data_IF_594399029977
#
_entry.id   IF_594399029977
#
_cell.length_a   1.000
_cell.length_b   1.000
_cell.length_c   1.000
_cell.angle_alpha   90.00
_cell.angle_beta   90.00
_cell.angle_gamma   90.00
#
_symmetry.space_group_name_H-M   'P 1'
#
loop_
_entity.id
_entity.type
_entity.pdbx_description
1 polymer ?
#
# COMPACT_ATOMS: atom_id res chain seq x y z
N UNK A 1 -27.29 -33.59 2.63
CA UNK A 1 -25.93 -32.67 3.11
C UNK A 1 -25.00 -32.36 2.50
N UNK A 2 -24.18 -32.85 1.69
CA UNK A 2 -22.76 -32.47 1.38
C UNK A 2 -22.72 -31.91 -0.09
N UNK A 3 -23.52 -32.45 -0.76
CA UNK A 3 -23.59 -31.85 -2.60
C UNK A 3 -24.92 -30.40 -2.12
N UNK A 4 -25.51 -30.24 -0.95
CA UNK A 4 -26.36 -28.86 -0.54
C UNK A 4 -25.85 -27.97 -0.28
N UNK A 5 -25.28 -28.60 0.73
CA UNK A 5 -23.81 -27.46 1.36
C UNK A 5 -22.46 -26.74 -0.05
N UNK A 6 -22.41 -27.76 -0.96
CA UNK A 6 -21.58 -26.92 -2.28
C UNK A 6 -22.46 -26.26 -3.37
N UNK A 7 -23.68 -26.65 -3.28
CA UNK A 7 -24.80 -25.91 -4.15
C UNK A 7 -25.18 -24.32 -3.80
N UNK A 8 -25.24 -24.28 -2.32
CA UNK A 8 -25.54 -22.89 -1.46
C UNK A 8 -24.02 -22.27 -1.69
N UNK A 9 -22.81 -22.67 -1.52
CA UNK A 9 -21.26 -22.28 -1.61
C UNK A 9 -21.30 -21.61 -3.13
N UNK A 10 -21.79 -22.36 -3.88
CA UNK A 10 -21.70 -21.87 -5.71
C UNK A 10 -22.78 -20.71 -5.93
N UNK A 11 -23.91 -20.96 -5.18
CA UNK A 11 -24.61 -19.81 -5.54
C UNK A 11 -24.62 -18.72 -4.85
N UNK A 12 -23.80 -18.88 -3.88
CA UNK A 12 -23.37 -17.38 -2.98
C UNK A 12 -22.07 -17.05 -3.83
N UNK A 13 -21.77 -17.72 -4.28
CA UNK A 13 -20.09 -17.48 -5.47
C UNK A 13 -21.16 -16.65 -6.55
N UNK A 14 -21.77 -17.54 -6.85
CA UNK A 14 -21.97 -16.57 -8.42
C UNK A 14 -23.00 -15.53 -7.86
N UNK A 15 -23.71 -15.55 -6.66
CA UNK A 15 -24.74 -13.64 -5.73
C UNK A 15 -23.53 -12.90 -6.14
N UNK A 16 -22.27 -13.23 -5.14
CA UNK A 16 -21.39 -11.89 -5.01
C UNK A 16 -20.34 -11.91 -6.54
N UNK A 17 -20.32 -12.49 -7.46
CA UNK A 17 -19.56 -12.42 -8.65
C UNK A 17 -20.56 -11.71 -9.55
N UNK A 18 -21.95 -12.26 -9.37
CA UNK A 18 -23.11 -11.03 -10.12
C UNK A 18 -23.06 -9.28 -10.08
N UNK A 19 -23.05 -9.77 -8.33
CA UNK A 19 -23.11 -8.19 -7.52
C UNK A 19 -21.60 -7.47 -8.05
N UNK A 20 -20.94 -7.85 -7.96
CA UNK A 20 -19.44 -7.27 -8.10
C UNK A 20 -19.35 -6.78 -9.62
N UNK A 21 -19.38 -7.69 -10.72
CA UNK A 21 -19.67 -6.80 -12.18
C UNK A 21 -20.93 -6.34 -12.18
N UNK A 22 -21.90 -5.80 -11.46
CA UNK A 22 -23.56 -5.30 -11.55
C UNK A 22 -22.64 -3.88 -11.15
N UNK A 23 -22.10 -3.59 -10.22
CA UNK A 23 -21.72 -2.87 -9.51
C UNK A 23 -20.22 -1.88 -8.94
N UNK A 24 -19.56 -2.61 -10.43
CA UNK A 24 -18.10 -2.58 -10.82
C UNK A 24 -18.35 -1.18 -11.72
N UNK A 25 -17.61 -0.20 -11.32
CA UNK A 25 -17.68 1.32 -11.66
C UNK A 25 -16.25 1.43 -12.48
N UNK A 26 -16.27 2.29 -13.66
CA UNK A 26 -15.44 2.74 -14.60
C UNK A 26 -13.89 3.03 -13.72
N UNK A 27 -13.12 2.01 -13.53
CA UNK A 27 -11.73 2.80 -12.98
C UNK A 27 -11.80 4.58 -12.43
N UNK A 28 -11.20 4.73 -11.63
CA UNK A 28 -10.90 6.30 -11.54
C UNK A 28 -9.70 6.42 -11.34
N UNK A 29 -8.59 5.64 -12.02
CA UNK A 29 -7.57 6.31 -12.36
C UNK A 29 -7.54 6.49 -13.85
N UNK A 30 -7.41 7.51 -14.26
CA UNK A 30 -6.80 7.21 -15.90
C UNK A 30 -6.30 6.48 -16.00
N UNK A 31 -6.34 5.84 -17.02
CA UNK A 31 -5.49 5.10 -17.58
C UNK A 31 -4.93 5.48 -18.50
N UNK A 32 -3.58 6.53 -18.20
CA UNK A 32 -2.27 6.05 -19.76
C UNK A 32 -2.22 5.24 -20.04
N UNK A 33 -2.77 4.97 -21.23
CA UNK A 33 -2.60 3.92 -22.06
C UNK A 33 -0.85 4.21 -22.38
N UNK A 34 -0.21 3.04 -22.52
CA UNK A 34 1.34 3.48 -23.01
C UNK A 34 2.39 3.42 -22.28
N UNK A 35 3.42 3.79 -22.51
CA UNK A 35 4.80 4.63 -21.88
C UNK A 35 4.87 5.80 -21.65
N UNK A 36 4.29 6.14 -20.37
CA UNK A 36 4.78 7.85 -20.00
C UNK A 36 5.97 8.13 -19.31
N UNK A 37 6.94 7.17 -18.91
CA UNK A 37 8.32 7.75 -18.39
C UNK A 37 8.95 7.48 -19.97
N UNK A 38 9.97 8.89 -20.10
CA UNK A 38 10.79 8.62 -20.83
C UNK A 38 12.06 7.38 -20.88
N UNK A 39 12.23 7.02 -22.09
CA UNK A 39 13.44 5.40 -22.30
C UNK A 39 14.35 5.64 -21.64
N UNK A 40 15.09 6.82 -21.44
CA UNK A 40 16.14 7.19 -21.20
C UNK A 40 16.00 6.81 -19.54
N UNK A 41 15.29 7.14 -18.75
CA UNK A 41 14.76 6.76 -17.58
C UNK A 41 14.97 4.76 -17.12
N UNK A 42 14.38 5.02 -18.02
CA UNK A 42 14.49 2.89 -17.79
C UNK A 42 15.86 2.11 -18.34
N UNK A 43 16.59 3.18 -17.73
CA UNK A 43 17.84 2.34 -18.00
C UNK A 43 18.42 1.49 -17.41
N UNK A 44 19.15 0.40 -16.92
CA UNK A 44 19.88 -0.44 -16.41
C UNK A 44 21.07 0.13 -16.08
N UNK A 45 21.47 0.15 -14.69
CA UNK A 45 22.84 0.93 -13.92
C UNK A 45 23.60 -0.65 -14.29
N UNK A 46 24.63 -0.40 -15.49
CA UNK A 46 25.63 -1.30 -15.72
C UNK A 46 26.81 -1.93 -15.13
N UNK A 47 26.92 -0.90 -14.13
CA UNK A 47 28.08 -1.02 -13.15
C UNK A 47 27.67 0.09 -12.25
N UNK A 48 26.34 -0.88 -11.45
CA UNK A 48 26.57 -0.46 -9.77
C UNK A 48 27.87 -0.19 -8.88
N UNK A 49 27.52 0.68 -8.27
CA UNK A 49 28.48 0.68 -6.79
C UNK A 49 28.02 -0.13 -5.57
N UNK A 50 26.60 0.11 -5.64
CA UNK A 50 26.34 -1.19 -4.90
C UNK A 50 26.36 -1.86 -4.60
N UNK A 51 26.52 -3.18 -3.49
CA UNK A 51 27.13 -4.05 -3.40
C UNK A 51 25.99 -5.27 -4.19
N UNK A 52 26.93 -6.35 -4.74
CA UNK A 52 25.59 -7.18 -5.65
C UNK A 52 24.80 -7.82 -4.78
N UNK A 53 24.62 -8.30 -3.13
CA UNK A 53 23.51 -8.62 -2.88
C UNK A 53 22.81 -7.55 -2.00
N UNK A 54 22.82 -6.57 -2.67
CA UNK A 54 21.89 -5.43 -2.20
C UNK A 54 21.41 -4.92 -3.37
N UNK A 55 21.58 -5.57 -4.77
CA UNK A 55 20.87 -4.85 -5.78
C UNK A 55 19.33 -5.40 -5.93
N UNK A 56 18.28 -4.79 -6.83
CA UNK A 56 17.37 -5.26 -6.79
C UNK A 56 17.23 -5.01 -8.33
N UNK A 57 15.97 -5.57 -9.40
CA UNK A 57 15.60 -5.25 -10.05
C UNK A 57 14.75 -3.80 -10.56
N UNK A 58 15.13 -2.97 -11.31
CA UNK A 58 14.77 -1.71 -11.01
C UNK A 58 13.27 -1.71 -11.77
N UNK A 59 12.77 -2.92 -12.05
CA UNK A 59 11.20 -2.48 -12.52
C UNK A 59 10.19 -2.09 -11.23
N UNK A 60 10.71 -2.93 -9.78
CA UNK A 60 10.11 -3.25 -8.77
C UNK A 60 9.88 -1.48 -8.21
N UNK A 61 10.86 -1.01 -8.60
CA UNK A 61 10.35 1.26 -8.11
C UNK A 61 8.64 0.70 -8.82
N UNK A 62 7.84 0.35 -9.98
CA UNK A 62 6.98 0.41 -10.34
C UNK A 62 5.96 -0.57 -9.53
N UNK A 63 6.18 -1.93 -9.78
CA UNK A 63 5.64 -2.90 -9.12
C UNK A 63 5.11 -2.95 -7.36
N UNK A 64 6.13 -2.43 -6.82
CA UNK A 64 5.74 -1.61 -5.47
C UNK A 64 4.89 -1.03 -5.02
N UNK A 65 4.14 0.32 -5.63
CA UNK A 65 2.73 0.53 -5.85
C UNK A 65 1.59 -0.08 -5.69
N UNK A 66 1.36 -1.18 -6.26
CA UNK A 66 0.05 -2.00 -6.19
C UNK A 66 0.47 -2.85 -4.87
N UNK A 67 1.37 -2.89 -4.65
CA UNK A 67 1.82 -3.62 -3.07
C UNK A 67 1.47 -2.88 -1.92
N UNK A 68 2.06 -1.02 -1.90
CA UNK A 68 1.49 -0.31 -1.29
C UNK A 68 0.08 0.37 -1.09
N UNK A 69 -0.44 0.22 -2.16
CA UNK A 69 -2.04 0.55 -2.12
C UNK A 69 -2.31 -0.55 -1.26
N UNK A 70 -2.06 -2.07 -0.68
CA UNK A 70 -2.56 -2.92 -0.16
C UNK A 70 -2.33 -2.08 1.54
N UNK A 71 -1.52 -1.21 1.12
CA UNK A 71 -1.47 -0.44 3.18
C UNK A 71 -2.29 0.69 3.00
N UNK A 72 -2.17 1.47 1.53
CA UNK A 72 -2.34 2.60 1.49
C UNK A 72 -4.83 2.92 1.59
N UNK A 73 -5.14 1.54 1.26
CA UNK A 73 -6.25 1.44 1.19
C UNK A 73 -7.00 0.61 2.58
N UNK A 74 -6.50 -0.03 3.40
CA UNK A 74 -6.33 -0.40 4.80
C UNK A 74 -6.52 0.92 5.66
N UNK A 75 -5.81 2.04 5.44
CA UNK A 75 -5.23 3.08 6.21
C UNK A 75 -6.63 3.87 5.68
N UNK A 76 -6.95 4.95 4.77
CA UNK A 76 -8.37 4.73 4.18
C UNK A 76 -9.25 4.80 4.82
N UNK A 77 -9.50 3.22 5.05
CA UNK A 77 -10.64 2.66 5.90
C UNK A 77 -10.60 2.68 7.16
N UNK A 78 -9.26 2.70 7.88
CA UNK A 78 -9.13 3.02 9.12
C UNK A 78 -9.91 4.22 9.81
N UNK A 79 -9.33 5.32 8.74
CA UNK A 79 -9.32 6.67 8.79
C UNK A 79 -11.25 7.11 8.47
N UNK A 80 -11.67 6.20 7.82
CA UNK A 80 -12.57 6.76 7.50
C UNK A 80 -14.01 5.57 8.55
N UNK A 81 -13.60 4.81 8.85
CA UNK A 81 -14.19 3.89 10.23
C UNK A 81 -14.11 4.93 11.67
N UNK A 82 -13.52 5.55 11.97
CA UNK A 82 -12.97 6.76 13.11
C UNK A 82 -14.46 7.37 13.07
N UNK A 83 -15.21 7.53 12.18
CA UNK A 83 -16.34 9.11 12.10
C UNK A 83 -17.59 8.08 10.96
N UNK A 84 -17.40 7.23 10.72
CA UNK A 84 -18.31 6.27 9.75
C UNK A 84 -18.34 5.04 9.83
N UNK A 85 -19.37 4.20 9.78
CA UNK A 85 -19.55 3.49 9.87
C UNK A 85 -19.11 2.40 8.71
N UNK A 86 -18.49 0.92 8.49
CA UNK A 86 -18.62 0.03 7.80
C UNK A 86 -19.49 -0.21 6.45
N UNK A 87 -20.61 0.27 6.69
CA UNK A 87 -21.82 0.25 5.64
C UNK A 87 -21.55 1.18 4.30
N UNK A 88 -20.81 2.13 4.33
CA UNK A 88 -20.80 2.92 3.59
C UNK A 88 -19.66 3.33 2.65
N UNK A 89 -18.62 2.58 3.09
CA UNK A 89 -17.23 2.26 2.81
C UNK A 89 -17.28 1.90 1.44
N UNK A 90 -16.65 2.54 0.70
CA UNK A 90 -16.68 2.69 -0.87
C UNK A 90 -15.60 1.41 -1.50
N UNK A 91 -15.48 0.24 -0.95
CA UNK A 91 -15.04 -1.12 -0.93
C UNK A 91 -14.45 -1.28 -2.70
N UNK A 92 -16.06 -1.56 -3.36
CA UNK A 92 -15.27 -1.89 -4.75
C UNK A 92 -14.75 -0.83 -5.56
N UNK A 93 -14.42 0.34 -5.08
CA UNK A 93 -14.06 1.79 -5.54
C UNK A 93 -12.25 1.81 -5.79
N UNK A 94 -11.86 0.64 -4.04
CA UNK A 94 -10.85 1.07 -3.94
C UNK A 94 -10.28 -0.96 -4.55
N UNK A 95 -10.82 -1.14 -5.05
CA UNK A 95 -10.62 -2.67 -6.17
C UNK A 95 -10.21 -2.32 -7.50
N UNK A 96 -11.33 -1.37 -7.71
CA UNK A 96 -10.58 -0.43 -9.26
C UNK A 96 -9.72 -0.01 -9.02
N UNK A 97 -9.61 1.02 -8.35
CA UNK A 97 -8.43 1.35 -8.05
C UNK A 97 -7.17 1.32 -8.24
N UNK A 98 -6.65 -0.30 -7.19
CA UNK A 98 -5.56 -1.24 -7.26
C UNK A 98 -5.62 -1.74 -8.60
N UNK A 99 -6.29 -2.27 -9.52
CA UNK A 99 -6.34 -3.15 -10.68
C UNK A 99 -5.96 -1.81 -11.72
N UNK A 100 -6.55 -0.40 -11.77
CA UNK A 100 -6.38 0.59 -12.44
C UNK A 100 -5.12 0.97 -12.46
N UNK A 101 -4.09 1.29 -11.06
CA UNK A 101 -2.84 1.27 -10.74
C UNK A 101 -2.09 0.45 -11.43
N UNK A 102 -2.37 -0.78 -11.32
CA UNK A 102 -0.97 -1.95 -10.99
C UNK A 102 -1.23 -1.87 -13.09
N UNK A 103 -2.37 -2.01 -13.62
CA UNK A 103 -2.28 -1.63 -15.42
C UNK A 103 -1.15 -0.64 -15.54
N UNK A 104 -1.62 0.75 -14.98
CA UNK A 104 -0.73 1.73 -15.63
C UNK A 104 1.11 1.46 -15.26
N UNK A 105 1.15 1.10 -14.07
CA UNK A 105 2.90 0.61 -13.56
C UNK A 105 2.87 -0.83 -14.80
N UNK A 106 2.08 -1.61 -14.92
CA UNK A 106 2.94 -2.65 -16.03
C UNK A 106 3.28 -1.97 -17.59
N UNK A 107 2.20 -0.68 -18.02
CA UNK A 107 2.35 0.21 -19.52
C UNK A 107 3.53 0.28 -19.27
N UNK A 108 4.72 0.92 -17.54
CA UNK A 108 5.61 1.40 -17.98
C UNK A 108 7.24 0.22 -17.94
N UNK A 109 6.75 -1.01 -17.80
CA UNK A 109 7.36 -2.11 -17.62
C UNK A 109 7.83 -2.77 -18.48
N UNK A 110 6.76 -3.09 -18.95
CA UNK A 110 6.37 -4.24 -20.59
C UNK A 110 7.69 -3.42 -21.37
N UNK A 111 8.35 -5.04 -21.86
CA UNK A 111 8.75 -4.57 -23.02
C UNK A 111 10.29 -4.00 -22.74
N UNK A 112 10.29 -2.89 -21.32
CA UNK A 112 11.57 -2.24 -21.19
C UNK A 112 12.57 -3.47 -19.98
N UNK A 113 11.40 -4.06 -19.22
CA UNK A 113 12.56 -4.96 -18.07
C UNK A 113 12.01 -6.61 -18.90
N UNK A 114 12.95 -7.26 -18.31
CA UNK A 114 12.78 -8.91 -17.85
C UNK A 114 11.20 -8.71 -17.25
N UNK A 115 10.54 -9.41 -17.39
CA UNK A 115 9.20 -10.17 -17.14
C UNK A 115 9.30 -10.70 -15.25
N UNK A 116 8.99 -9.88 -14.37
CA UNK A 116 9.52 -10.24 -13.20
C UNK A 116 8.51 -11.29 -12.62
N UNK A 117 8.86 -12.35 -12.86
CA UNK A 117 7.75 -13.58 -12.12
C UNK A 117 6.99 -13.43 -11.30
N UNK A 118 8.04 -13.39 -10.16
CA UNK A 118 8.27 -13.72 -8.67
C UNK A 118 7.51 -12.79 -8.34
N UNK A 119 7.46 -11.14 -8.58
CA UNK A 119 7.10 -10.18 -8.36
C UNK A 119 5.73 -9.84 -8.62
N UNK A 120 5.15 -10.14 -10.18
CA UNK A 120 4.31 -10.34 -10.70
C UNK A 120 3.12 -11.39 -9.82
N UNK A 121 3.39 -12.26 -9.13
CA UNK A 121 2.36 -13.41 -9.07
C UNK A 121 2.24 -13.17 -7.47
N UNK A 122 3.09 -12.61 -6.68
CA UNK A 122 2.99 -12.01 -5.60
C UNK A 122 2.05 -11.08 -5.33
N UNK A 123 2.02 -9.55 -6.28
CA UNK A 123 1.02 -9.16 -6.41
C UNK A 123 -0.58 -9.04 -6.88
N UNK A 124 -0.71 -10.11 -7.36
CA UNK A 124 -1.76 -11.21 -8.15
C UNK A 124 -2.47 -12.14 -6.90
N UNK A 125 -1.38 -12.32 -6.08
CA UNK A 125 -2.34 -13.43 -5.06
C UNK A 125 -2.51 -12.33 -3.97
N UNK A 126 -1.90 -11.21 -3.91
CA UNK A 126 -2.55 -9.93 -2.55
C UNK A 126 -3.57 -9.31 -3.33
N UNK A 127 -3.44 -8.77 -4.26
CA UNK A 127 -4.43 -8.07 -4.94
C UNK A 127 -5.66 -8.91 -4.79
N UNK A 128 -5.73 -10.34 -5.76
CA UNK A 128 -6.60 -10.93 -5.78
C UNK A 128 -7.50 -11.49 -4.61
N UNK A 129 -6.96 -11.64 -3.14
CA UNK A 129 -7.51 -11.80 -1.96
C UNK A 129 -7.96 -10.71 -1.25
N UNK A 130 -7.30 -9.45 -1.76
CA UNK A 130 -7.76 -7.95 -1.54
C UNK A 130 -9.14 -8.11 -1.90
N UNK A 131 -9.07 -8.34 -3.40
CA UNK A 131 -10.35 -8.71 -4.33
C UNK A 131 -11.45 -9.17 -3.75
N UNK A 132 -11.17 -10.19 -3.40
CA UNK A 132 -12.19 -11.26 -2.24
C UNK A 132 -13.26 -10.44 -1.56
N UNK A 133 -11.74 -10.62 -0.71
CA UNK A 133 -12.52 -9.87 0.89
C UNK A 133 -13.28 -8.58 0.86
N UNK A 134 -13.09 -7.96 -0.03
CA UNK A 134 -13.75 -6.62 0.01
C UNK A 134 -15.05 -6.63 -1.44
N UNK A 135 -14.72 -7.75 -2.12
CA UNK A 135 -16.26 -8.23 -2.45
C UNK A 135 -17.16 -8.49 -1.80
N UNK A 136 -16.86 -9.83 -0.69
CA UNK A 136 -17.20 -9.96 0.41
C UNK A 136 -18.04 -8.74 1.22
N UNK A 137 -16.94 -7.81 1.78
CA UNK A 137 -17.15 -7.04 2.65
C UNK A 137 -18.26 -5.98 1.90
N UNK A 138 -18.13 -5.85 0.87
CA UNK A 138 -19.61 -4.95 -0.10
C UNK A 138 -20.43 -5.74 -0.10
N UNK A 139 -20.67 -6.74 -0.22
CA UNK A 139 -21.89 -7.58 -0.51
C UNK A 139 -22.31 -7.95 0.96
N UNK A 140 -21.59 -8.14 2.03
CA UNK A 140 -22.47 -8.14 3.37
C UNK A 140 -22.81 -6.76 3.66
N UNK A 141 -22.41 -6.01 3.52
CA UNK A 141 -22.19 -4.31 4.08
C UNK A 141 -23.92 -4.06 3.28
N UNK A 142 -23.89 -3.80 2.55
CA UNK A 142 -24.92 -4.16 1.18
C UNK A 142 -26.13 -4.22 1.58
N UNK A 143 -26.08 -5.84 1.86
CA UNK A 143 -27.70 -6.86 2.37
C UNK A 143 -27.35 -6.72 3.62
N UNK A 144 -26.73 -6.73 4.62
CA UNK A 144 -27.08 -7.24 5.93
C UNK A 144 -26.57 -6.17 6.39
N UNK A 145 -25.57 -4.92 6.87
CA UNK A 145 -25.16 -3.74 7.25
C UNK A 145 -26.30 -2.64 7.41
N UNK A 146 -26.30 -2.70 6.36
CA UNK A 146 -27.62 -1.34 5.74
C UNK A 146 -29.07 -1.65 6.82
N UNK A 147 -29.28 -2.93 7.25
CA UNK A 147 -30.40 -3.15 7.74
C UNK A 147 -30.36 -3.18 9.17
N UNK A 148 -29.22 -3.47 10.10
CA UNK A 148 -28.63 -3.52 11.07
C UNK A 148 -28.17 -1.66 11.29
N UNK A 149 -27.51 -0.90 10.26
CA UNK A 149 -27.22 0.34 10.66
C UNK A 149 -28.41 1.54 10.19
N UNK A 150 -29.38 1.40 10.74
CA UNK A 150 -30.49 2.07 10.94
C UNK A 150 -30.05 3.62 11.12
N UNK A 151 -29.15 3.95 11.73
CA UNK A 151 -28.42 5.56 11.45
C UNK A 151 -26.95 5.79 11.77
N UNK A 152 -26.73 5.44 10.25
CA UNK A 152 -24.82 5.40 9.62
C UNK A 152 -24.55 6.96 9.97
N UNK A 153 -25.40 7.58 10.17
CA UNK A 153 -24.53 9.42 10.95
C UNK A 153 -24.88 9.29 12.47
N UNK A 154 -25.33 8.78 13.02
CA UNK A 154 -25.52 9.14 14.41
C UNK A 154 -24.52 7.83 15.25
N UNK A 155 -24.30 8.22 16.87
CA UNK A 155 -23.64 6.83 17.68
C UNK A 155 -23.56 6.24 17.22
N UNK A 156 -21.89 5.45 17.30
CA UNK A 156 -21.24 4.01 16.28
C UNK A 156 -21.11 3.12 17.87
N UNK A 157 -21.77 2.10 17.32
CA UNK A 157 -21.56 1.37 18.82
C UNK A 157 -20.40 0.91 19.03
N UNK A 158 -20.12 0.00 20.36
CA UNK A 158 -18.38 -0.04 20.69
C UNK A 158 -18.02 -1.11 19.95
N UNK A 159 -18.59 -1.74 19.04
CA UNK A 159 -18.23 -2.42 17.98
C UNK A 159 -17.81 -2.07 16.76
N UNK A 160 -18.26 -0.60 16.36
CA UNK A 160 -17.83 0.22 15.44
C UNK A 160 -16.77 0.70 15.70
N UNK A 161 -16.90 0.96 16.94
CA UNK A 161 -15.50 2.19 17.45
C UNK A 161 -14.05 0.97 17.29
N UNK A 162 -14.62 -0.40 17.79
CA UNK A 162 -13.74 -1.47 18.12
C UNK A 162 -12.84 -2.06 16.50
N UNK A 163 -14.14 -1.72 15.47
CA UNK A 163 -13.36 -1.85 13.96
C UNK A 163 -12.71 -1.01 13.96
N UNK A 164 -13.02 0.52 13.65
CA UNK A 164 -11.79 1.47 13.60
C UNK A 164 -10.46 1.17 14.47
N UNK A 165 -10.57 0.98 15.33
CA UNK A 165 -9.33 0.99 16.42
C UNK A 165 -8.47 -0.52 15.87
N UNK A 166 -9.45 -1.86 15.35
CA UNK A 166 -8.54 -2.68 14.78
C UNK A 166 -8.04 -2.51 13.60
N UNK A 167 -8.46 -1.90 12.56
CA UNK A 167 -8.36 -1.03 11.38
C UNK A 167 -7.13 -0.61 11.22
N UNK A 168 -6.94 0.69 12.46
CA UNK A 168 -5.45 1.38 13.03
C UNK A 168 -4.51 0.57 13.23
N UNK A 169 -4.44 -0.36 13.93
CA UNK A 169 -3.41 -0.92 14.47
C UNK A 169 -2.82 -1.54 13.28
N UNK A 170 -3.66 -2.49 13.18
CA UNK A 170 -3.73 -3.20 11.42
C UNK A 170 -2.69 -2.61 10.54
N UNK A 171 -3.35 -1.44 10.26
CA UNK A 171 -2.43 -0.48 9.25
C UNK A 171 -0.96 -0.52 9.55
N UNK A 172 -0.67 0.20 10.87
CA UNK A 172 0.43 0.36 11.74
C UNK A 172 1.47 -0.80 11.53
N UNK A 173 1.11 -2.33 11.95
CA UNK A 173 1.67 -3.02 11.89
C UNK A 173 2.22 -3.40 10.28
N UNK A 174 1.56 -3.55 9.79
CA UNK A 174 1.50 -4.06 7.82
C UNK A 174 2.24 -2.67 7.15
N UNK A 175 2.61 -1.38 7.70
CA UNK A 175 3.64 -0.97 7.34
C UNK A 175 5.09 -1.21 7.59
N UNK A 176 5.22 -1.91 8.00
CA UNK A 176 6.59 -2.65 8.86
C UNK A 176 6.35 -4.04 8.46
N UNK A 177 5.73 -4.92 8.91
CA UNK A 177 5.97 -6.34 8.60
C UNK A 177 4.88 -6.70 8.06
N UNK A 178 4.88 -8.15 7.59
CA UNK A 178 4.21 -9.09 6.96
C UNK A 178 2.89 -9.03 7.91
N UNK A 179 1.54 -8.69 6.92
CA UNK A 179 0.25 -9.26 7.74
C UNK A 179 0.02 -9.91 8.00
N UNK A 180 0.23 -11.31 7.83
CA UNK A 180 0.30 -12.86 8.51
C UNK A 180 0.98 -12.97 9.66
N UNK A 181 1.82 -12.09 10.07
CA UNK A 181 2.59 -12.20 11.64
C UNK A 181 1.15 -11.07 12.81
N UNK A 182 0.36 -10.38 11.93
CA UNK A 182 -0.56 -9.94 12.92
C UNK A 182 -0.90 -10.62 13.98
N UNK A 183 -1.32 -10.37 14.90
CA UNK A 183 -1.69 -11.42 15.79
C UNK A 183 -3.70 -10.99 16.16
N UNK A 184 -4.33 -11.46 15.37
CA UNK A 184 -5.96 -11.80 14.92
C UNK A 184 -5.91 -11.90 16.24
N UNK A 185 -5.79 -12.95 17.04
CA UNK A 185 -6.15 -13.92 18.09
C UNK A 185 -6.43 -13.35 19.01
N UNK A 186 -5.33 -11.95 19.29
CA UNK A 186 -5.48 -11.25 20.08
C UNK A 186 -6.68 -9.85 20.36
N UNK A 187 -6.94 -9.39 18.90
CA UNK A 187 -8.07 -8.30 18.53
C UNK A 187 -9.43 -9.22 18.46
N UNK A 188 -9.26 -10.71 18.31
CA UNK A 188 -10.46 -11.62 18.81
C UNK A 188 -10.70 -11.52 20.17
N UNK A 189 -9.81 -11.54 21.16
CA UNK A 189 -10.47 -11.37 22.56
C UNK A 189 -10.79 -10.52 22.78
N UNK A 190 -10.07 -9.10 22.68
CA UNK A 190 -10.17 -7.43 22.86
C UNK A 190 -11.73 -7.01 22.77
N UNK A 191 -11.94 -8.32 20.83
CA UNK A 191 -13.20 -7.83 21.17
C UNK A 191 -14.51 -8.02 21.54
N UNK A 192 -14.14 -9.20 22.37
CA UNK A 192 -15.47 -9.88 22.96
C UNK A 192 -15.09 -9.42 25.03
N UNK A 193 -14.07 -8.69 25.18
CA UNK A 193 -13.75 -8.47 26.39
C UNK A 193 -14.28 -7.01 26.26
N UNK A 194 -13.64 -6.37 25.73
CA UNK A 194 -14.19 -4.69 25.50
C UNK A 194 -15.14 -4.34 24.94
N UNK A 195 -16.50 -4.90 24.29
CA UNK A 195 -17.50 -4.53 23.82
C UNK A 195 -18.82 -4.70 24.32
N UNK A 196 -19.77 -4.43 25.37
CA UNK A 196 -20.60 -4.80 26.34
C UNK A 196 -21.73 -5.36 25.36
N UNK A 197 -22.45 -6.22 25.45
CA UNK A 197 -23.82 -6.61 25.01
C UNK A 197 -25.31 -6.16 25.07
N UNK A 198 -24.93 -4.83 26.07
CA UNK A 198 -25.90 -4.06 26.54
C UNK A 198 -25.87 -2.66 25.85
N UNK A 199 -27.08 -1.57 26.38
CA UNK A 199 -26.83 -0.56 25.73
C UNK A 199 -28.34 -0.24 24.33
N UNK A 200 -27.94 0.67 23.39
CA UNK A 200 -28.58 1.18 22.30
C UNK A 200 -27.80 -0.14 21.29
N UNK A 201 -28.81 -0.23 20.58
CA UNK A 201 -28.50 -0.78 18.62
C UNK A 201 -28.13 -2.26 18.80
N UNK A 202 -28.83 -2.77 19.36
CA UNK A 202 -28.18 -4.19 20.02
C UNK A 202 -28.21 -5.29 18.66
N UNK A 203 -29.08 -4.96 17.44
CA UNK A 203 -29.07 -5.75 16.45
C UNK A 203 -27.80 -5.04 15.62
N UNK A 204 -27.25 -4.02 15.92
CA UNK A 204 -26.43 -3.77 15.18
C UNK A 204 -25.36 -4.03 15.99
N UNK A 205 -25.37 -3.88 17.19
CA UNK A 205 -23.87 -4.57 18.44
C UNK A 205 -23.82 -6.28 17.75
N UNK A 206 -25.04 -7.29 17.59
CA UNK A 206 -24.43 -8.82 17.84
C UNK A 206 -24.11 -8.55 16.33
N UNK A 207 -24.96 -8.12 15.46
CA UNK A 207 -24.25 -8.52 14.04
C UNK A 207 -23.08 -7.47 13.29
N UNK A 208 -22.25 -7.02 14.08
CA UNK A 208 -20.84 -6.77 13.71
C UNK A 208 -20.22 -7.37 14.48
N UNK A 209 -20.55 -7.95 15.92
CA UNK A 209 -19.87 -8.50 16.57
C UNK A 209 -19.60 -10.04 16.12
N UNK A 210 -20.59 -10.66 15.38
CA UNK A 210 -21.09 -12.05 14.66
C UNK A 210 -20.24 -11.90 13.43
N UNK A 211 -19.84 -10.42 12.37
CA UNK A 211 -18.74 -10.50 11.92
C UNK A 211 -17.95 -10.09 11.76
N UNK A 212 -17.47 -9.22 12.57
CA UNK A 212 -16.21 -9.31 13.18
C UNK A 212 -15.22 -10.58 13.67
N UNK A 213 -15.67 -11.49 14.66
CA UNK A 213 -15.84 -12.95 14.77
C UNK A 213 -15.29 -13.35 13.86
N UNK A 214 -15.93 -13.85 12.86
CA UNK A 214 -16.00 -14.99 11.61
C UNK A 214 -14.51 -13.58 10.94
N UNK A 215 -14.69 -12.44 10.62
CA UNK A 215 -13.45 -11.93 9.89
C UNK A 215 -12.09 -12.49 10.44
N UNK A 216 -11.88 -12.15 12.08
CA UNK A 216 -10.30 -12.32 12.18
C UNK A 216 -10.32 -13.55 12.69
N UNK A 217 -11.08 -14.53 13.12
CA UNK A 217 -11.10 -16.43 12.57
C UNK A 217 -10.51 -16.39 11.63
N UNK A 218 -11.10 -16.04 10.45
CA UNK A 218 -10.66 -16.28 9.09
C UNK A 218 -9.15 -15.89 8.86
N UNK A 219 -9.09 -14.40 8.97
CA UNK A 219 -7.79 -14.23 9.18
C UNK A 219 -6.24 -14.69 9.72
N UNK A 220 -7.22 -14.81 11.06
CA UNK A 220 -5.98 -16.10 12.02
C UNK A 220 -5.34 -17.17 11.28
N UNK A 221 -6.81 -18.01 10.62
CA UNK A 221 -6.47 -19.43 10.04
C UNK A 221 -5.71 -18.96 8.81
N UNK A 222 -5.78 -18.09 7.92
CA UNK A 222 -5.13 -17.63 6.79
C UNK A 222 -4.22 -16.87 7.35
N UNK A 223 -3.48 -16.21 7.61
CA UNK A 223 -2.03 -15.55 8.00
C UNK A 223 -1.66 -17.44 8.80
N UNK A 224 -1.93 -17.90 9.81
CA UNK A 224 -1.30 -19.29 10.06
C UNK A 224 -1.02 -19.91 8.61
N UNK A 225 -2.20 -20.14 7.97
CA UNK A 225 -1.49 -21.20 6.67
C UNK A 225 -0.71 -20.22 5.97
N UNK A 226 -0.55 -19.62 5.89
CA UNK A 226 0.54 -18.08 4.75
C UNK A 226 1.80 -18.41 5.41
N UNK A 227 1.99 -18.05 6.76
CA UNK A 227 3.11 -18.29 7.88
C UNK A 227 4.26 -19.65 7.90
N UNK A 228 2.86 -20.63 7.58
CA UNK A 228 3.88 -22.13 6.98
C UNK A 228 4.21 -21.96 5.84
N UNK A 229 3.85 -21.29 4.83
CA UNK A 229 4.50 -21.82 3.73
C UNK A 229 5.49 -20.59 3.26
N UNK A 230 5.59 -19.38 3.82
CA UNK A 230 6.51 -18.65 3.92
C UNK A 230 7.60 -18.76 4.72
N UNK A 231 7.76 -19.15 6.25
CA UNK A 231 9.03 -20.11 6.67
C UNK A 231 9.75 -20.47 6.06
N UNK A 232 9.44 -21.34 4.84
CA UNK A 232 10.28 -22.40 4.16
C UNK A 232 10.43 -22.07 2.57
N UNK A 233 9.97 -20.44 2.38
CA UNK A 233 9.91 -20.51 0.56
C UNK A 233 10.53 -18.93 0.76
N UNK A 234 10.88 -18.33 1.38
CA UNK A 234 11.47 -17.27 1.73
C UNK A 234 12.28 -16.67 2.29
N UNK A 235 13.93 -15.87 1.92
CA UNK A 235 14.72 -15.54 2.93
C UNK A 235 14.07 -14.28 3.58
N UNK A 236 14.46 -14.16 5.17
CA UNK A 236 13.68 -12.38 5.28
C UNK A 236 13.96 -11.54 4.46
N UNK A 237 12.92 -10.67 4.03
CA UNK A 237 13.39 -9.48 3.66
C UNK A 237 14.21 -8.28 4.23
N UNK A 238 15.35 -8.37 3.61
CA UNK A 238 16.44 -7.20 4.47
C UNK A 238 15.24 -5.79 4.67
N UNK A 239 15.33 -5.37 6.13
CA UNK A 239 14.63 -4.37 6.64
C UNK A 239 15.49 -2.93 6.41
N UNK A 240 16.80 -2.77 5.52
CA UNK A 240 17.34 -2.24 5.33
C UNK A 240 17.65 -2.14 3.50
N UNK A 241 17.76 -0.72 2.81
CA UNK A 241 18.29 -0.84 1.10
C UNK A 241 19.46 -0.29 1.33
N UNK A 242 19.86 -0.65 0.18
CA UNK A 242 21.35 0.51 -0.17
C UNK A 242 21.52 1.31 -0.93
N UNK A 243 22.09 2.54 -0.50
CA UNK A 243 21.98 3.67 -1.04
C UNK A 243 23.08 4.09 -1.00
N UNK A 244 23.57 4.84 -2.55
CA UNK A 244 24.86 5.70 -2.64
C UNK A 244 24.47 7.04 -2.89
N UNK A 245 25.55 7.82 -2.29
CA UNK A 245 24.71 9.51 -1.80
C UNK A 245 26.52 10.03 -2.38
N UNK A 246 26.24 11.08 -2.89
CA UNK A 246 27.48 12.14 -3.12
C UNK A 246 26.96 13.45 -2.08
N UNK A 247 28.13 13.65 -1.14
CA UNK A 247 28.37 14.55 -0.37
C UNK A 247 29.62 15.70 -0.98
N UNK A 248 29.18 16.51 -0.16
CA UNK A 248 30.71 17.95 -0.60
C UNK A 248 32.17 17.08 0.64
N UNK A 249 33.13 17.63 -0.54
CA UNK A 249 34.30 17.05 0.46
C UNK A 249 34.19 17.29 1.86
N UNK A 250 34.67 16.79 2.22
CA UNK A 250 34.95 17.10 3.40
C UNK A 250 33.50 17.12 4.96
N UNK A 251 32.48 17.11 4.63
CA UNK A 251 31.61 16.95 5.16
C UNK A 251 31.37 15.67 5.82
N UNK A 252 31.33 15.57 7.27
CA UNK A 252 31.14 14.64 7.94
C UNK A 252 29.60 14.05 8.27
N UNK A 253 29.19 13.12 7.65
CA UNK A 253 27.93 12.33 8.28
C UNK A 253 28.11 12.11 9.64
N UNK A 254 27.27 12.87 10.96
CA UNK A 254 27.48 12.32 12.29
C UNK A 254 26.30 11.29 12.00
N UNK A 255 26.78 10.14 12.49
CA UNK A 255 25.31 8.87 12.73
C UNK A 255 26.13 7.58 11.97
N UNK A 256 25.46 6.91 13.11
CA UNK A 256 25.41 5.39 12.58
C UNK A 256 26.37 4.36 12.07
N UNK A 257 26.56 2.93 12.76
CA UNK A 257 27.61 1.73 12.38
C UNK A 257 27.65 1.59 10.69
N UNK A 258 26.12 1.84 10.32
CA UNK A 258 26.21 1.47 8.88
C UNK A 258 26.56 2.36 7.56
N UNK A 259 27.52 2.69 7.93
CA UNK A 259 28.24 3.70 6.90
C UNK A 259 29.43 3.25 6.20
N UNK A 260 29.56 3.25 5.14
CA UNK A 260 30.95 3.15 4.18
C UNK A 260 31.25 3.64 3.25
N UNK A 261 32.64 4.19 3.76
CA UNK A 261 32.76 5.86 2.52
C UNK A 261 33.36 4.90 1.05
N UNK A 262 33.44 4.96 -0.06
CA UNK A 262 33.65 4.50 -0.99
C UNK A 262 34.41 5.47 -1.86
N UNK A 263 34.56 7.03 -1.84
CA UNK A 263 35.54 7.64 -2.12
C UNK A 263 35.47 9.00 -1.19
N UNK A 264 36.04 10.38 -1.58
CA UNK A 264 36.42 11.48 -0.69
C UNK A 264 34.63 11.82 -0.95
N UNK A 265 33.66 11.84 -1.70
CA UNK A 265 32.52 12.62 -1.70
C UNK A 265 31.33 11.63 -1.72
N UNK A 266 31.96 10.29 -2.15
CA UNK A 266 30.40 8.98 -2.33
C UNK A 266 30.75 7.93 -0.86
N UNK A 267 29.64 7.97 -0.50
CA UNK A 267 29.58 7.19 0.82
C UNK A 267 28.07 5.93 0.03
N UNK A 268 28.14 4.84 0.93
CA UNK A 268 27.57 3.89 0.95
C UNK A 268 26.76 4.00 2.35
N UNK A 269 25.26 4.33 2.52
CA UNK A 269 24.41 3.93 3.59
C UNK A 269 23.79 2.84 3.49
N UNK A 270 23.08 2.25 4.30
CA UNK A 270 22.01 1.58 4.75
C UNK A 270 20.93 2.13 5.17
N UNK A 271 20.01 2.51 4.98
CA UNK A 271 19.10 3.13 5.42
C UNK A 271 17.85 2.02 5.38
N UNK A 272 16.35 2.57 6.58
CA UNK A 272 15.90 1.94 6.97
C UNK A 272 14.16 1.77 4.97
N UNK A 273 13.92 0.32 5.03
CA UNK A 273 13.12 0.00 4.21
C UNK A 273 11.74 0.46 4.53
N UNK A 274 10.58 0.86 3.80
CA UNK A 274 9.40 1.02 3.89
C UNK A 274 8.80 2.29 4.37
N UNK A 275 8.04 2.24 5.09
CA UNK A 275 7.53 3.81 5.48
C UNK A 275 8.91 4.69 6.25
N UNK A 276 9.63 4.24 6.85
CA UNK A 276 10.68 4.93 7.09
C UNK A 276 11.85 5.65 6.34
N UNK A 277 11.85 5.10 4.88
CA UNK A 277 12.24 5.27 4.64
C UNK A 277 12.39 6.66 3.60
N UNK A 278 11.15 7.03 3.91
CA UNK A 278 10.76 8.21 3.39
C UNK A 278 11.12 9.82 4.06
N UNK A 279 11.21 9.02 5.55
CA UNK A 279 11.71 10.34 6.18
C UNK A 279 13.15 10.29 5.94
N UNK A 280 13.82 8.97 5.66
CA UNK A 280 15.14 9.13 5.74
C UNK A 280 15.42 10.19 4.46
N UNK A 281 15.11 9.90 3.42
CA UNK A 281 15.05 9.99 2.15
C UNK A 281 14.75 11.74 1.85
N UNK A 282 13.34 12.12 2.47
CA UNK A 282 12.83 13.48 2.84
C UNK A 282 14.36 14.57 3.58
N UNK A 283 15.05 13.70 4.83
CA UNK A 283 16.18 14.64 5.55
C UNK A 283 17.66 14.49 4.91
N UNK A 284 17.82 13.79 4.24
CA UNK A 284 18.55 13.71 3.41
C UNK A 284 18.45 14.67 2.08
N UNK A 285 17.47 14.60 1.35
CA UNK A 285 16.97 15.96 0.60
C UNK A 285 17.36 17.17 1.13
N UNK A 286 16.72 17.45 2.61
CA UNK A 286 16.79 18.94 2.84
C UNK A 286 18.09 19.47 2.98
N UNK A 287 18.94 18.11 3.28
CA UNK A 287 20.32 18.72 3.64
C UNK A 287 21.26 18.56 2.55
N UNK A 288 20.37 18.47 1.38
CA UNK A 288 21.14 19.12 -0.12
C UNK A 288 22.00 17.36 -0.68
N UNK A 289 21.85 16.68 -0.36
CA UNK A 289 22.14 15.24 -0.02
C UNK A 289 21.89 14.74 -1.16
N UNK A 290 22.91 14.25 -2.60
CA UNK A 290 22.52 13.80 -3.75
C UNK A 290 22.69 12.29 -3.81
N UNK A 291 21.36 11.65 -4.49
CA UNK A 291 21.63 9.86 -4.42
C UNK A 291 21.83 9.96 -5.58
N UNK A 292 22.91 8.87 -5.77
CA UNK A 292 23.29 8.56 -7.07
C UNK A 292 22.66 6.88 -7.38
N UNK A 293 22.79 6.18 -5.88
CA UNK A 293 21.96 4.86 -6.89
C UNK A 293 21.05 4.37 -5.22
N UNK A 294 20.19 3.77 -5.84
CA UNK A 294 18.91 3.61 -4.50
C UNK A 294 18.88 1.58 -5.01
N UNK A 295 19.29 0.73 -4.19
CA UNK A 295 19.35 -0.86 -4.25
C UNK A 295 19.84 -0.73 -5.76
N UNK A 296 20.76 0.23 -5.88
CA UNK A 296 21.69 -0.09 -7.16
C UNK A 296 21.44 0.37 -8.56
N UNK A 297 19.98 0.78 -8.35
CA UNK A 297 19.38 1.51 -9.74
C UNK A 297 19.35 3.30 -9.49
N UNK A 298 20.03 3.38 -10.78
CA UNK A 298 20.50 5.14 -10.66
C UNK A 298 19.41 5.91 -11.86
N UNK A 299 18.44 4.99 -12.49
CA UNK A 299 16.87 5.18 -13.02
C UNK A 299 16.15 6.21 -12.48
N UNK A 300 15.17 5.42 -13.30
CA UNK A 300 13.43 5.61 -12.80
C UNK A 300 13.47 5.42 -11.50
N UNK A 301 13.15 5.97 -10.38
CA UNK A 301 12.39 6.34 -8.99
C UNK A 301 11.12 6.84 -8.83
N UNK A 302 10.69 5.69 -8.10
CA UNK A 302 8.69 6.44 -7.94
C UNK A 302 8.58 7.28 -6.66
N UNK A 303 7.33 8.04 -6.54
CA UNK A 303 7.07 8.38 -5.45
C UNK A 303 5.78 8.86 -5.27
N UNK A 304 5.33 8.95 -4.30
CA UNK A 304 3.80 9.68 -4.17
C UNK A 304 3.67 10.70 -3.41
N UNK A 305 2.71 11.56 -3.56
CA UNK A 305 1.97 12.50 -2.85
C UNK A 305 0.75 12.57 -2.53
N UNK A 306 0.33 13.12 -1.89
CA UNK A 306 -1.63 14.08 -1.19
C UNK A 306 -1.33 15.45 -1.48
N UNK A 307 -2.21 15.44 -2.32
CA UNK A 307 -2.92 17.48 -2.37
C UNK A 307 -3.84 17.26 -2.80
N UNK A 308 -4.55 18.64 -2.90
CA UNK A 308 -5.65 18.95 -2.88
C UNK A 308 -6.11 19.61 -4.33
N UNK A 309 -4.92 19.77 -4.69
CA UNK A 309 -4.32 20.76 -5.89
C UNK A 309 -3.57 20.21 -7.07
N UNK A 310 -4.26 20.30 -8.64
CA UNK A 310 -3.50 19.98 -9.78
C UNK A 310 -1.75 20.25 -9.62
N UNK A 311 -0.65 19.37 -9.65
CA UNK A 311 0.45 19.11 -9.85
C UNK A 311 0.76 19.98 -11.12
N UNK A 312 1.64 20.86 -11.21
CA UNK A 312 1.70 21.78 -12.49
C UNK A 312 3.11 20.64 -13.12
N UNK A 313 2.57 20.30 -14.31
CA UNK A 313 3.89 19.19 -15.22
C UNK A 313 5.64 20.09 -14.91
N UNK A 314 6.38 19.43 -14.62
CA UNK A 314 7.71 19.94 -14.35
C UNK A 314 8.88 19.27 -15.37
N UNK A 315 10.03 19.12 -15.80
CA UNK A 315 11.03 18.72 -16.85
C UNK A 315 11.34 17.42 -15.53
N UNK A 316 11.62 17.71 -14.17
CA UNK A 316 12.33 17.23 -13.28
C UNK A 316 11.21 15.51 -12.54
N UNK A 317 10.26 15.80 -13.27
CA UNK A 317 9.28 14.25 -12.58
C UNK A 317 8.36 13.93 -13.88
N UNK A 318 7.94 12.95 -14.04
CA UNK A 318 6.79 12.57 -14.41
C UNK A 318 5.47 12.47 -13.90
N UNK A 319 4.26 12.78 -14.03
CA UNK A 319 3.03 12.58 -13.27
C UNK A 319 2.51 10.77 -14.12
N UNK A 320 2.21 9.85 -13.75
CA UNK A 320 1.79 8.39 -14.14
C UNK A 320 0.43 8.44 -13.81
N UNK A 321 -0.52 8.91 -12.69
CA UNK A 321 -1.77 8.70 -12.81
C UNK A 321 -2.41 10.15 -11.50
N UNK A 322 -3.21 10.52 -11.37
CA UNK A 322 -3.85 11.07 -10.31
C UNK A 322 -5.29 9.88 -9.99
N UNK A 323 -5.00 9.72 -8.46
CA UNK A 323 -5.96 8.91 -7.83
C UNK A 323 -6.61 9.38 -6.76
N UNK A 324 -8.09 10.05 -7.03
CA UNK A 324 -8.75 10.33 -6.25
C UNK A 324 -8.48 9.87 -5.11
N UNK A 325 -8.78 10.33 -3.81
CA UNK A 325 -8.73 9.64 -2.41
C UNK A 325 -10.28 9.59 -2.07
N UNK A 326 -11.27 8.57 -2.01
CA UNK A 326 -12.51 8.11 -2.27
C UNK A 326 -13.34 8.09 -1.03
N UNK A 327 -12.45 8.29 -0.02
CA UNK A 327 -12.99 8.77 1.48
C UNK A 327 -13.11 10.14 2.22
N UNK A 328 -12.14 10.94 0.81
CA UNK A 328 -11.80 12.37 1.36
C UNK A 328 -11.98 13.24 -0.18
N UNK A 329 -12.85 13.64 -0.07
CA UNK A 329 -13.21 14.42 -1.45
C UNK A 329 -12.35 15.19 -1.61
N UNK A 330 -12.06 15.88 -2.93
CA UNK A 330 -11.19 16.75 -3.48
C UNK A 330 -9.38 16.70 -3.03
N UNK A 331 -9.18 15.43 -2.18
CA UNK A 331 -8.02 15.19 -1.83
C UNK A 331 -7.17 14.35 -2.91
N UNK A 332 -6.16 14.41 -3.92
CA UNK A 332 -6.02 13.14 -4.59
C UNK A 332 -4.49 12.86 -4.12
N UNK A 333 -4.32 11.28 -4.36
CA UNK A 333 -2.90 10.77 -4.78
C UNK A 333 -2.30 10.89 -5.96
N UNK A 334 -1.40 11.60 -5.93
CA UNK A 334 -0.61 11.86 -7.33
C UNK A 334 0.76 10.31 -7.51
N UNK A 335 0.98 9.55 -8.22
CA UNK A 335 2.16 8.74 -8.54
C UNK A 335 2.84 9.91 -9.22
N UNK A 336 3.72 9.92 -9.49
CA UNK A 336 4.96 10.33 -10.21
C UNK A 336 6.11 9.48 -9.88
N UNK A 337 7.08 9.47 -11.17
CA UNK A 337 8.37 9.41 -11.57
C UNK A 337 9.61 10.20 -11.63
N UNK A 338 10.27 10.14 -11.30
CA UNK A 338 11.40 10.99 -11.34
C UNK A 338 13.17 10.22 -11.47
N UNK A 339 13.87 10.92 -11.42
CA UNK A 339 15.72 9.83 -11.75
C UNK A 339 16.12 9.83 -10.67
N UNK A 340 17.11 8.69 -9.60
CA UNK A 340 17.57 8.77 -8.82
C UNK A 340 18.52 9.92 -8.54
N UNK A 341 19.00 10.40 -9.56
CA UNK A 341 19.85 11.69 -9.43
C UNK A 341 19.25 12.84 -8.78
N UNK A 342 17.78 13.32 -9.50
CA UNK A 342 16.89 14.28 -9.43
C UNK A 342 16.16 13.93 -8.25
N UNK A 343 16.14 12.84 -7.50
CA UNK A 343 15.00 12.54 -6.70
C UNK A 343 15.47 13.64 -5.27
N UNK A 344 16.47 14.09 -4.74
CA UNK A 344 16.77 14.97 -3.54
C UNK A 344 16.10 16.38 -4.33
N UNK A 345 16.08 16.62 -5.41
CA UNK A 345 15.60 18.22 -5.62
C UNK A 345 14.25 18.07 -6.20
N UNK A 346 13.80 16.52 -6.18
CA UNK A 346 12.14 16.60 -6.45
C UNK A 346 11.53 16.75 -5.46
N UNK A 347 12.48 15.79 -4.04
CA UNK A 347 11.73 16.11 -2.77
C UNK A 347 11.57 17.73 -2.19
N UNK A 348 12.99 17.93 -2.31
CA UNK A 348 13.01 19.79 -1.87
C UNK A 348 11.88 20.47 -2.36
N UNK A 349 12.06 20.57 -3.98
CA UNK A 349 10.82 21.43 -4.62
C UNK A 349 9.18 20.99 -4.06
N UNK A 350 8.81 19.68 -3.47
CA UNK A 350 7.81 19.47 -3.46
C UNK A 350 7.62 19.76 -1.51
N UNK A 351 8.43 19.61 -0.82
CA UNK A 351 8.33 20.16 0.55
C UNK A 351 8.33 22.06 0.90
N UNK A 352 9.73 22.32 -0.19
CA UNK A 352 9.41 23.88 0.03
C UNK A 352 7.75 24.30 -0.80
N UNK A 353 7.27 23.66 -1.76
CA UNK A 353 5.80 24.40 -2.10
C UNK A 353 4.78 23.43 -0.76
N UNK A 354 5.25 22.73 -0.14
CA UNK A 354 4.57 22.52 1.55
C UNK A 354 3.01 21.04 0.94
N UNK A 355 4.10 20.88 -0.23
CA UNK A 355 2.95 18.97 -0.73
C UNK A 355 3.75 18.52 0.07
N UNK A 356 2.57 17.37 1.11
CA UNK A 356 3.03 16.22 1.85
C UNK A 356 3.72 15.08 0.20
N UNK A 357 4.82 14.39 1.00
CA UNK A 357 4.99 13.31 0.67
C UNK A 357 4.36 12.15 1.24
N UNK A 358 3.94 11.51 -0.01
CA UNK A 358 3.17 10.43 1.14
C UNK A 358 4.31 8.83 1.11
N UNK A 359 4.89 8.34 0.25
CA UNK A 359 5.99 7.73 -0.36
C UNK A 359 7.15 7.70 -1.30
N UNK A 360 7.62 7.16 -0.80
CA UNK A 360 9.36 7.37 -1.67
C UNK A 360 9.45 5.65 -1.81
N UNK A 361 9.46 5.10 -3.12
CA UNK A 361 9.73 3.77 -3.30
C UNK A 361 11.24 3.25 -3.22
N UNK A 362 11.76 2.13 -2.56
CA UNK A 362 12.92 2.16 -2.60
C UNK A 362 13.73 0.98 -3.14
N UNK A 363 13.58 1.36 -4.38
CA UNK A 363 14.27 0.66 -5.25
C UNK A 363 14.92 1.37 -6.56
#
# INVERSE_FOLDING_TARGET
MRRLRILILISLLLAIVTFVIKNRQPSTVPAGKGLLVDKAWLTTNQHPLTPKAAIRPPDQTFLTYPEWFLVFSPDEQADYFKTHTSTTFPYLKHVDQMWGSYGVMYDQIEGNFPFNTGYHVMIWVIAGSTTVEYSIKSFYETIIGRITDTNPNEEMTAEDKFNADYEHSYVKFIEALPWYEYDFNHQLKSLWSNTPLSGPHLLRKLERRYYLTTELMVKSGYGWLIGLGTKSAYETASLKTAVIIEMEPGSTFDGDKDIKVLSDSTVLLNLPRYAEFNQATSLLAKNGIIFKEIAGNNGAIMLTILTNNPLKPSPGYKILFTQPIVTKPGLSRIAMVTTVGNLSTTIKTLLDNKVPIEHVYDY
#
